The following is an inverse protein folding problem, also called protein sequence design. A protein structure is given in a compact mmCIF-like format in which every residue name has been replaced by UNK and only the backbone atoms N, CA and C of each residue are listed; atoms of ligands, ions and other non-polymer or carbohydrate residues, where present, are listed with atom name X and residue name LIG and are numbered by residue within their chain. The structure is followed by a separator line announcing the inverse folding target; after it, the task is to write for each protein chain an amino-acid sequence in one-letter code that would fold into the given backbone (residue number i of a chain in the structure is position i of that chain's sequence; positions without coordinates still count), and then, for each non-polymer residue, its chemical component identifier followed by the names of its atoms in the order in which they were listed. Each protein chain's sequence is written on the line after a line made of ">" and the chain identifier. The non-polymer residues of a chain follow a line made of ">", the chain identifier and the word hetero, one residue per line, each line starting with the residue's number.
data_IF_817142057966
#
_entry.id   IF_817142057966
#
_cell.length_a   1.000
_cell.length_b   1.000
_cell.length_c   1.000
_cell.angle_alpha   90.00
_cell.angle_beta   90.00
_cell.angle_gamma   90.00
#
_symmetry.space_group_name_H-M   'P 1'
#
loop_
_entity.id
_entity.type
_entity.pdbx_description
1 polymer ?
#
# COMPACT_ATOMS: atom_id res chain seq x y z
N UNK A 1 15.02 45.04 -9.53
CA UNK A 1 14.18 45.26 -8.44
C UNK A 1 15.17 44.22 -7.42
N UNK A 2 15.78 45.04 -6.40
CA UNK A 2 16.52 44.23 -4.97
C UNK A 2 15.40 44.19 -3.71
N UNK A 3 15.39 42.94 -3.19
CA UNK A 3 14.61 42.89 -1.94
C UNK A 3 15.56 43.67 -0.73
N UNK A 4 14.71 45.01 -0.33
CA UNK A 4 15.52 46.08 0.21
C UNK A 4 15.42 45.16 1.77
N UNK A 5 14.53 44.81 1.99
CA UNK A 5 14.58 44.28 3.56
C UNK A 5 13.86 42.82 3.82
N UNK A 6 14.36 42.05 4.74
CA UNK A 6 14.06 40.91 5.20
C UNK A 6 12.49 40.62 4.95
N UNK A 7 12.01 39.70 4.39
CA UNK A 7 10.63 39.52 5.09
C UNK A 7 10.51 38.76 6.48
N UNK A 8 9.72 39.00 7.27
CA UNK A 8 9.69 38.73 8.29
C UNK A 8 8.72 37.06 8.45
N UNK A 9 8.77 36.49 9.92
CA UNK A 9 8.66 35.26 9.93
C UNK A 9 6.89 35.03 9.46
N UNK A 10 5.88 35.73 10.16
CA UNK A 10 4.55 36.18 9.90
C UNK A 10 3.76 36.42 8.55
N UNK A 11 4.53 37.09 7.62
CA UNK A 11 4.35 37.31 6.25
C UNK A 11 4.90 36.18 5.43
N UNK A 12 6.12 35.49 5.95
CA UNK A 12 6.29 34.10 5.44
C UNK A 12 5.67 32.81 5.70
N UNK A 13 5.27 32.75 6.72
CA UNK A 13 3.76 32.14 7.31
C UNK A 13 2.46 31.96 6.64
N UNK A 14 1.81 33.42 6.52
CA UNK A 14 1.16 33.98 6.31
C UNK A 14 0.79 33.43 4.70
N UNK A 15 2.32 33.39 3.75
CA UNK A 15 2.29 33.26 2.23
C UNK A 15 1.75 31.89 2.08
N UNK A 16 2.63 31.39 3.18
CA UNK A 16 2.99 29.43 3.00
C UNK A 16 1.53 28.70 4.04
N UNK A 17 0.58 29.26 4.42
CA UNK A 17 -0.84 28.98 5.39
C UNK A 17 -1.29 27.94 3.69
N UNK A 18 -1.20 28.96 2.34
CA UNK A 18 -2.29 28.43 1.20
C UNK A 18 -1.69 27.22 0.88
N UNK A 19 -0.29 26.41 0.91
CA UNK A 19 0.26 25.72 0.49
C UNK A 19 -0.17 24.11 0.88
N UNK A 20 -0.93 23.83 1.32
CA UNK A 20 -1.44 23.01 2.07
C UNK A 20 -1.49 21.68 0.15
N UNK A 21 -1.03 20.49 0.94
CA UNK A 21 -0.99 19.74 0.05
C UNK A 21 -2.57 19.27 0.60
N UNK A 22 -3.03 18.36 -1.02
CA UNK A 22 -3.94 17.13 -0.94
C UNK A 22 -3.87 16.31 -1.13
N UNK A 23 -4.70 15.60 -0.58
CA UNK A 23 -4.56 13.83 -1.41
C UNK A 23 -5.82 13.68 -2.65
N UNK A 24 -4.83 12.91 -3.48
CA UNK A 24 -5.78 12.40 -4.54
C UNK A 24 -6.63 11.10 -4.13
N UNK A 25 -7.88 11.66 -4.90
CA UNK A 25 -9.21 10.95 -4.89
C UNK A 25 -8.86 9.65 -5.69
N UNK A 26 -9.01 8.41 -5.00
CA UNK A 26 -8.69 7.33 -5.33
C UNK A 26 -10.44 6.21 -5.08
N UNK A 27 -10.34 5.79 -6.43
CA UNK A 27 -11.63 4.81 -6.37
C UNK A 27 -11.11 3.54 -6.69
N UNK A 28 -11.93 2.53 -6.56
CA UNK A 28 -12.04 1.10 -6.35
C UNK A 28 -12.10 0.73 -7.86
N UNK A 29 -10.99 -0.62 -8.33
CA UNK A 29 -11.25 -0.67 -9.89
C UNK A 29 -12.39 -2.31 -10.06
N UNK A 30 -13.07 -2.37 -11.04
CA UNK A 30 -14.14 -3.24 -10.76
C UNK A 30 -13.28 -4.54 -10.86
N UNK A 31 -12.25 -4.98 -11.51
CA UNK A 31 -11.59 -6.25 -12.51
C UNK A 31 -11.03 -6.68 -10.91
N UNK A 32 -9.80 -6.19 -10.52
CA UNK A 32 -8.87 -6.24 -9.56
C UNK A 32 -9.32 -5.98 -7.71
N UNK A 33 -10.22 -4.90 -7.61
CA UNK A 33 -10.41 -4.59 -6.20
C UNK A 33 -9.44 -3.30 -5.96
N UNK A 34 -8.42 -3.34 -6.89
CA UNK A 34 -7.56 -1.96 -6.73
C UNK A 34 -7.55 -0.50 -6.65
N UNK A 35 -6.90 -0.07 -5.85
CA UNK A 35 -7.10 1.83 -5.68
C UNK A 35 -6.84 1.96 -6.77
N UNK A 36 -6.85 3.23 -7.72
CA UNK A 36 -6.93 3.70 -9.19
C UNK A 36 -7.34 4.98 -8.71
N UNK A 37 -6.58 5.85 -9.69
CA UNK A 37 -6.91 7.06 -10.29
C UNK A 37 -8.61 7.41 -10.83
N UNK A 38 -9.04 8.32 -10.53
CA UNK A 38 -10.84 8.38 -11.55
C UNK A 38 -9.83 8.49 -12.89
N UNK A 39 -10.61 8.25 -14.32
CA UNK A 39 -9.71 8.27 -15.14
C UNK A 39 -8.48 8.04 -15.62
N UNK A 40 -8.43 7.50 -15.05
CA UNK A 40 -6.84 6.64 -15.55
C UNK A 40 -6.92 5.16 -15.69
N UNK A 41 -6.46 4.44 -16.37
CA UNK A 41 -6.41 2.95 -16.15
C UNK A 41 -5.68 2.19 -14.83
N UNK A 42 -5.92 1.56 -14.32
CA UNK A 42 -5.34 0.54 -13.62
C UNK A 42 -4.30 0.21 -13.32
N UNK A 43 -3.17 0.61 -13.18
CA UNK A 43 -1.74 -0.30 -12.80
C UNK A 43 -1.63 -1.53 -12.64
N UNK A 44 -2.74 -1.92 -11.90
CA UNK A 44 -2.33 -3.40 -11.27
C UNK A 44 -2.65 -4.10 -12.62
N UNK A 45 -4.20 -4.03 -13.44
CA UNK A 45 -4.66 -4.98 -14.04
C UNK A 45 -4.49 -4.72 -15.73
N UNK A 46 -4.37 -3.09 -15.74
CA UNK A 46 -3.93 -2.62 -17.43
C UNK A 46 -5.17 -2.07 -17.93
N UNK A 47 -6.46 -2.46 -17.22
CA UNK A 47 -7.74 -2.07 -17.77
C UNK A 47 -8.57 -0.73 -17.34
N UNK A 48 -9.37 -0.21 -18.30
CA UNK A 48 -10.17 0.72 -18.24
C UNK A 48 -11.80 1.21 -19.04
N UNK A 49 -12.37 1.15 -18.15
CA UNK A 49 -13.68 1.04 -18.67
C UNK A 49 -14.05 -0.49 -19.37
N UNK A 50 -13.71 -1.61 -19.18
CA UNK A 50 -13.52 -3.20 -18.95
C UNK A 50 -13.02 -3.32 -20.44
N UNK A 51 -12.19 -2.49 -21.05
CA UNK A 51 -10.94 -2.94 -22.31
C UNK A 51 -9.89 -3.15 -21.54
N UNK A 52 -9.08 -3.53 -22.10
CA UNK A 52 -7.74 -4.03 -21.60
C UNK A 52 -6.66 -3.22 -22.98
N UNK A 53 -6.13 -2.56 -22.36
CA UNK A 53 -5.41 -1.32 -22.95
C UNK A 53 -3.75 -1.76 -23.06
N UNK A 54 -2.93 -2.40 -21.64
CA UNK A 54 -1.99 -2.80 -21.93
C UNK A 54 -2.21 -4.16 -20.85
N UNK A 55 -1.11 -5.09 -21.54
CA UNK A 55 -0.88 -6.58 -20.66
C UNK A 55 -0.19 -6.33 -19.73
N UNK A 56 -0.79 -5.83 -18.36
CA UNK A 56 0.22 -5.33 -17.24
C UNK A 56 0.73 -6.81 -16.75
N UNK A 57 -0.37 -7.99 -16.67
CA UNK A 57 -0.26 -8.66 -15.94
C UNK A 57 0.98 -9.45 -16.61
N UNK A 58 1.05 -10.01 -17.67
CA UNK A 58 1.71 -10.75 -18.33
C UNK A 58 3.58 -10.03 -17.91
N UNK A 59 3.42 -9.05 -18.26
CA UNK A 59 4.51 -7.97 -18.10
C UNK A 59 5.42 -7.94 -16.50
N UNK A 60 4.84 -7.96 -15.54
CA UNK A 60 4.45 -8.25 -14.35
C UNK A 60 5.38 -9.67 -14.20
N UNK A 61 4.19 -11.10 -14.21
CA UNK A 61 4.41 -12.26 -14.09
C UNK A 61 6.28 -12.41 -14.71
N UNK A 62 6.98 -12.12 -16.19
CA UNK A 62 7.95 -12.11 -16.42
C UNK A 62 8.69 -11.26 -15.69
N UNK A 63 8.77 -10.28 -14.96
CA UNK A 63 9.06 -9.85 -14.29
C UNK A 63 9.79 -10.25 -12.82
N UNK A 64 8.38 -11.07 -12.39
CA UNK A 64 8.66 -11.55 -10.81
C UNK A 64 9.72 -12.87 -10.95
N UNK A 65 9.71 -14.02 -12.18
CA UNK A 65 10.32 -14.79 -12.13
C UNK A 65 11.80 -14.10 -12.68
N UNK A 66 12.22 -13.02 -13.61
CA UNK A 66 13.44 -12.64 -12.83
C UNK A 66 14.11 -12.22 -11.99
N UNK A 67 13.11 -11.70 -11.33
CA UNK A 67 13.39 -11.75 -10.11
C UNK A 67 13.85 -12.46 -8.74
N UNK A 68 12.81 -13.38 -9.01
CA UNK A 68 13.51 -14.64 -8.41
C UNK A 68 14.45 -15.34 -8.45
N UNK A 69 14.69 -15.41 -9.76
CA UNK A 69 15.72 -16.22 -10.29
C UNK A 69 17.13 -15.46 -9.84
N UNK A 70 17.01 -14.10 -9.66
CA UNK A 70 17.88 -12.98 -9.21
C UNK A 70 18.37 -13.33 -7.76
N UNK A 71 17.26 -13.42 -6.97
CA UNK A 71 17.40 -13.14 -5.63
C UNK A 71 17.68 -15.04 -5.19
N UNK A 72 17.28 -15.81 -6.18
CA UNK A 72 18.00 -17.60 -5.69
C UNK A 72 19.06 -17.38 -6.19
N UNK A 73 19.75 -16.77 -7.31
CA UNK A 73 21.04 -16.52 -7.50
C UNK A 73 22.10 -15.79 -6.95
N UNK A 74 21.62 -15.03 -5.94
CA UNK A 74 22.19 -13.90 -4.66
C UNK A 74 22.37 -14.75 -3.29
N UNK A 75 21.33 -15.55 -2.96
CA UNK A 75 21.25 -16.25 -1.90
C UNK A 75 21.90 -17.53 -2.41
N UNK A 76 23.40 -17.41 -2.50
CA UNK A 76 24.66 -18.65 -2.08
C UNK A 76 24.13 -18.83 -0.66
N UNK A 77 23.86 -20.24 -0.16
CA UNK A 77 24.01 -20.25 1.59
C UNK A 77 23.75 -21.90 1.24
N UNK A 78 24.38 -22.80 1.73
CA UNK A 78 24.81 -24.32 1.62
C UNK A 78 23.39 -24.48 2.63
N UNK A 79 22.43 -25.24 2.66
CA UNK A 79 22.03 -26.20 3.40
C UNK A 79 21.83 -27.61 2.54
N UNK A 80 22.77 -28.25 2.53
CA UNK A 80 21.51 -29.53 2.28
C UNK A 80 21.34 -30.38 3.37
N UNK A 81 20.15 -30.48 3.60
CA UNK A 81 19.62 -31.78 4.53
C UNK A 81 19.27 -31.01 6.05
N UNK A 82 17.83 -31.20 6.23
CA UNK A 82 17.03 -32.57 6.52
C UNK A 82 15.66 -31.33 7.02
N UNK A 83 14.46 -31.91 6.65
CA UNK A 83 13.37 -32.15 7.17
C UNK A 83 12.42 -31.12 7.98
N UNK A 84 11.04 -30.78 7.13
CA UNK A 84 10.31 -30.92 8.67
C UNK A 84 10.14 -29.26 9.20
N UNK A 85 8.53 -28.45 8.44
CA UNK A 85 7.44 -28.69 8.56
C UNK A 85 6.55 -27.73 7.96
N UNK A 86 5.55 -28.18 7.88
CA UNK A 86 4.27 -27.30 7.23
C UNK A 86 4.03 -26.33 8.03
N UNK A 87 3.46 -25.38 7.39
CA UNK A 87 2.60 -23.99 7.49
C UNK A 87 1.79 -23.39 6.93
N UNK A 88 0.71 -24.20 6.44
CA UNK A 88 -0.60 -23.20 6.01
C UNK A 88 -1.67 -23.40 7.20
N UNK A 89 -2.32 -22.26 8.13
CA UNK A 89 -2.55 -21.01 7.81
C UNK A 89 -2.83 -20.31 8.79
N UNK A 90 -2.82 -19.13 8.77
CA UNK A 90 -2.69 -17.77 9.76
C UNK A 90 -4.05 -17.40 9.54
N UNK A 91 -5.00 -18.53 10.76
CA UNK A 91 -6.32 -18.23 11.36
C UNK A 91 -6.30 -17.45 12.53
N UNK A 92 -5.45 -17.64 13.40
CA UNK A 92 -5.51 -17.41 15.02
C UNK A 92 -5.25 -16.27 14.98
N UNK A 93 -4.89 -14.94 14.50
CA UNK A 93 -4.62 -13.91 14.48
C UNK A 93 -6.26 -12.75 14.25
N UNK A 94 -7.15 -13.51 13.37
CA UNK A 94 -8.39 -12.44 13.64
C UNK A 94 -9.06 -12.77 14.94
N UNK A 95 -9.48 -14.00 15.39
CA UNK A 95 -10.22 -14.53 16.56
C UNK A 95 -9.57 -13.93 18.21
N UNK A 96 -8.07 -13.26 18.07
CA UNK A 96 -7.50 -12.60 19.43
C UNK A 96 -8.04 -11.32 18.84
N UNK A 97 -8.13 -10.70 18.26
CA UNK A 97 -8.29 -9.06 18.22
C UNK A 97 -9.57 -9.17 18.19
N UNK A 98 -10.60 -10.05 17.95
CA UNK A 98 -11.91 -9.37 17.93
C UNK A 98 -12.31 -10.16 19.02
N UNK A 99 -11.73 -11.08 19.79
CA UNK A 99 -11.67 -11.02 21.61
C UNK A 99 -11.46 -9.58 22.52
N UNK A 100 -10.43 -8.91 22.20
CA UNK A 100 -9.54 -7.82 22.66
C UNK A 100 -10.60 -6.62 22.10
N UNK A 101 -11.01 -6.50 20.99
CA UNK A 101 -12.22 -5.39 21.07
C UNK A 101 -13.82 -5.58 21.83
N UNK A 102 -14.32 -6.67 21.89
CA UNK A 102 -15.35 -6.86 22.59
C UNK A 102 -15.32 -6.87 23.97
N UNK A 103 -14.18 -7.52 24.66
CA UNK A 103 -13.92 -7.25 26.13
C UNK A 103 -13.67 -5.66 26.39
N UNK A 104 -13.04 -4.65 25.19
CA UNK A 104 -12.93 -3.43 25.83
C UNK A 104 -14.35 -2.67 25.53
N UNK A 105 -15.30 -2.83 24.82
CA UNK A 105 -16.61 -2.14 24.58
C UNK A 105 -17.43 -2.82 25.88
N UNK A 106 -17.53 -4.19 26.55
CA UNK A 106 -18.01 -4.57 27.52
C UNK A 106 -17.59 -3.53 29.33
N UNK A 107 -15.98 -3.65 29.12
CA UNK A 107 -15.89 -2.47 30.01
C UNK A 107 -15.99 -1.58 29.89
N UNK A 108 -16.27 -0.42 29.04
CA UNK A 108 -16.47 0.52 28.89
C UNK A 108 -18.21 1.09 29.02
N UNK A 109 -18.76 -0.24 28.87
CA UNK A 109 -20.58 -0.23 29.01
C UNK A 109 -20.91 -0.37 30.84
N UNK A 110 -19.70 -0.75 31.62
CA UNK A 110 -19.33 -0.75 32.87
C UNK A 110 -19.21 0.05 33.80
N UNK A 111 -18.38 0.78 33.57
CA UNK A 111 -18.05 2.24 33.98
C UNK A 111 -18.80 3.64 33.58
N UNK A 112 -19.90 3.55 33.02
CA UNK A 112 -20.49 4.60 32.68
C UNK A 112 -22.17 3.86 33.41
#
# INVERSE_FOLDING_TARGET
>A
MSVRMRVNRSHTGNRRSHHALKEPRLSTCAKCNAQHLRHRMCPECGNYRDREVVDVVGAKAARMVRREERVKALTGHDTTEEESTEEEPKEEKKEVKAKKETKKVTKEKKEK
#
